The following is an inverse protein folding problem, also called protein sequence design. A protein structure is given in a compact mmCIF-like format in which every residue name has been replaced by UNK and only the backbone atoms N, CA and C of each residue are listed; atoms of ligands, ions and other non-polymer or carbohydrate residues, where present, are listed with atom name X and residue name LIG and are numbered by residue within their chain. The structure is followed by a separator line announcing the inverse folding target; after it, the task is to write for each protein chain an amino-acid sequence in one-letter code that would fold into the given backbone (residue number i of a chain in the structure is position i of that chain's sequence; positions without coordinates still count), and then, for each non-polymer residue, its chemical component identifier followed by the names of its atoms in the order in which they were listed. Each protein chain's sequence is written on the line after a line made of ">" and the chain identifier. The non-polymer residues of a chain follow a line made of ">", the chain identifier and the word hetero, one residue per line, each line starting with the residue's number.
data_IF_110418063069
#
_entry.id   IF_110418063069
#
_cell.length_a   1.000
_cell.length_b   1.000
_cell.length_c   1.000
_cell.angle_alpha   90.00
_cell.angle_beta   90.00
_cell.angle_gamma   90.00
#
_symmetry.space_group_name_H-M   'P 1'
#
loop_
_entity.id
_entity.type
_entity.pdbx_description
1 polymer ?
#
# COMPACT_ATOMS: atom_id res chain seq x y z
N UNK A 1 -9.99 -6.24 -26.85
CA UNK A 1 -8.90 -5.95 -26.11
C UNK A 1 -9.01 -7.21 -25.06
N UNK A 2 -7.97 -8.28 -24.62
CA UNK A 2 -8.60 -9.14 -23.69
C UNK A 2 -8.13 -8.26 -22.50
N UNK A 3 -8.99 -7.85 -21.84
CA UNK A 3 -8.96 -7.59 -19.98
C UNK A 3 -8.29 -8.66 -19.56
N UNK A 4 -7.31 -7.49 -18.41
CA UNK A 4 -5.94 -7.84 -17.56
C UNK A 4 -5.97 -7.35 -16.50
N UNK A 5 -6.99 -8.22 -15.32
CA UNK A 5 -6.92 -7.50 -13.80
C UNK A 5 -6.18 -6.71 -13.41
N UNK A 6 -4.10 -7.11 -13.77
CA UNK A 6 -3.11 -6.31 -13.55
C UNK A 6 -3.53 -4.76 -13.88
N UNK A 7 -3.66 -4.87 -15.12
CA UNK A 7 -3.74 -3.42 -16.02
C UNK A 7 -4.84 -2.45 -15.32
N UNK A 8 -5.82 -3.55 -15.03
CA UNK A 8 -7.24 -2.57 -14.26
C UNK A 8 -6.85 -2.09 -12.98
N UNK A 9 -6.08 -2.78 -12.12
CA UNK A 9 -6.24 -2.57 -10.66
C UNK A 9 -4.78 -1.46 -10.82
N UNK A 10 -3.91 -1.73 -11.35
CA UNK A 10 -3.10 -0.53 -11.27
C UNK A 10 -3.31 0.82 -12.12
N UNK A 11 -4.63 0.73 -13.12
CA UNK A 11 -4.90 2.27 -13.74
C UNK A 11 -5.78 2.59 -13.15
N UNK A 12 -6.51 1.98 -12.06
CA UNK A 12 -7.48 2.26 -10.88
C UNK A 12 -6.91 3.26 -9.80
N UNK A 13 -5.44 2.71 -9.53
CA UNK A 13 -4.61 3.25 -8.67
C UNK A 13 -3.48 4.23 -9.22
N UNK A 14 -3.83 4.86 -10.24
CA UNK A 14 -3.11 6.08 -10.75
C UNK A 14 -1.98 5.46 -10.95
N UNK A 15 -1.31 4.22 -11.35
CA UNK A 15 0.34 3.72 -10.93
C UNK A 15 0.63 3.79 -12.82
N UNK A 16 1.72 4.09 -12.99
CA UNK A 16 2.38 3.65 -14.20
C UNK A 16 3.29 2.28 -13.67
N UNK A 17 3.54 2.28 -15.25
CA UNK A 17 3.94 0.27 -15.26
C UNK A 17 5.33 0.32 -14.45
N UNK A 18 5.89 1.33 -14.44
CA UNK A 18 7.39 1.30 -13.75
C UNK A 18 7.04 1.49 -12.59
N UNK A 19 5.95 2.35 -11.48
CA UNK A 19 5.94 2.66 -10.55
C UNK A 19 5.33 1.29 -9.63
N UNK A 20 4.21 0.74 -10.70
CA UNK A 20 3.74 -0.57 -10.11
C UNK A 20 5.32 -1.66 -10.14
N UNK A 21 5.96 -1.81 -10.91
CA UNK A 21 7.23 -2.36 -11.22
C UNK A 21 8.40 -2.44 -9.56
N UNK A 22 8.12 -1.34 -9.55
CA UNK A 22 8.98 -0.64 -8.05
C UNK A 22 8.60 -1.43 -6.95
N UNK A 23 6.99 -1.63 -6.66
CA UNK A 23 6.33 -1.97 -5.97
C UNK A 23 6.46 -3.23 -5.50
N UNK A 24 6.68 -4.05 -6.49
CA UNK A 24 6.61 -5.95 -6.25
C UNK A 24 7.69 -6.15 -7.08
N UNK A 25 9.54 -5.57 -6.81
CA UNK A 25 10.58 -5.69 -7.36
C UNK A 25 10.38 -6.43 -8.20
N UNK A 26 10.12 -5.82 -9.61
CA UNK A 26 9.93 -6.63 -10.66
C UNK A 26 10.67 -5.12 -11.72
N UNK A 27 10.20 -5.73 -12.92
CA UNK A 27 10.71 -4.68 -14.15
C UNK A 27 9.52 -3.97 -15.04
N UNK A 28 9.42 -3.19 -15.89
CA UNK A 28 8.59 -2.63 -16.24
C UNK A 28 8.21 -2.83 -17.36
N UNK A 29 8.97 -3.85 -17.99
CA UNK A 29 9.15 -4.86 -19.41
C UNK A 29 8.22 -6.02 -18.95
N UNK A 30 8.16 -6.30 -17.62
CA UNK A 30 7.74 -7.65 -17.02
C UNK A 30 6.66 -7.07 -16.92
N UNK A 31 6.34 -6.07 -16.06
CA UNK A 31 4.40 -5.20 -15.83
C UNK A 31 3.97 -5.73 -17.16
N UNK A 32 4.51 -5.12 -18.40
CA UNK A 32 3.58 -4.98 -19.49
C UNK A 32 4.04 -6.29 -20.31
N UNK A 33 4.59 -7.57 -20.19
CA UNK A 33 4.53 -8.50 -20.66
C UNK A 33 3.09 -9.42 -20.10
N UNK A 34 3.24 -9.09 -18.49
CA UNK A 34 2.35 -9.36 -17.33
C UNK A 34 0.95 -8.97 -18.24
N UNK A 35 0.84 -8.11 -17.92
CA UNK A 35 -0.73 -7.01 -18.70
C UNK A 35 -1.25 -7.24 -19.75
N UNK A 36 0.02 -7.91 -21.03
CA UNK A 36 -0.19 -8.27 -22.30
C UNK A 36 -0.77 -9.59 -22.18
N UNK A 37 -0.56 -10.79 -21.66
CA UNK A 37 -0.66 -11.63 -21.00
C UNK A 37 0.10 -12.87 -22.14
N UNK A 38 1.55 -11.90 -22.28
CA UNK A 38 2.57 -12.60 -23.03
C UNK A 38 3.75 -13.19 -21.97
N UNK A 39 3.56 -13.00 -20.81
CA UNK A 39 4.19 -13.63 -19.44
C UNK A 39 3.69 -13.92 -18.50
N UNK A 40 3.10 -15.27 -18.14
CA UNK A 40 2.82 -15.39 -16.45
C UNK A 40 2.99 -14.95 -15.00
N UNK A 41 2.23 -14.38 -14.62
CA UNK A 41 2.72 -13.72 -13.00
C UNK A 41 3.40 -14.87 -11.91
N UNK A 42 4.26 -14.69 -11.54
CA UNK A 42 5.14 -15.79 -10.42
C UNK A 42 3.87 -15.30 -9.14
N UNK A 43 4.47 -16.44 -8.31
CA UNK A 43 3.98 -16.72 -7.43
C UNK A 43 4.46 -15.05 -6.27
N UNK A 44 5.57 -15.18 -6.09
CA UNK A 44 5.92 -13.91 -5.67
C UNK A 44 5.42 -12.32 -6.01
N UNK A 45 5.12 -12.20 -7.56
CA UNK A 45 4.78 -10.87 -8.02
C UNK A 45 3.21 -11.18 -7.19
N UNK A 46 2.54 -12.61 -7.40
CA UNK A 46 1.49 -12.72 -6.97
C UNK A 46 0.84 -11.79 -5.96
N UNK A 47 1.69 -12.48 -4.66
CA UNK A 47 1.69 -12.09 -3.37
C UNK A 47 1.22 -10.61 -3.12
N UNK A 48 2.60 -10.33 -3.26
CA UNK A 48 2.78 -8.76 -3.42
C UNK A 48 1.90 -7.58 -4.02
N UNK A 49 1.22 -7.90 -5.46
CA UNK A 49 0.08 -7.35 -5.82
C UNK A 49 -0.85 -7.73 -5.07
N UNK A 50 -1.25 -8.83 -4.46
CA UNK A 50 -2.94 -9.08 -3.67
C UNK A 50 -2.62 -8.36 -2.18
N UNK A 51 -1.36 -8.32 -1.39
CA UNK A 51 -1.03 -7.72 -0.65
C UNK A 51 -1.05 -6.44 -0.64
N UNK A 52 -0.31 -5.48 -1.55
CA UNK A 52 -0.52 -3.75 -2.20
C UNK A 52 -2.20 -3.95 -2.38
N UNK A 53 -2.34 -4.48 -3.32
CA UNK A 53 -3.76 -4.06 -3.91
C UNK A 53 -4.80 -4.24 -2.96
N UNK A 54 -4.63 -5.02 -1.75
CA UNK A 54 -5.54 -5.09 -0.67
C UNK A 54 -6.95 -6.20 -1.49
N UNK A 55 -6.66 -7.45 -2.13
CA UNK A 55 -7.12 -8.18 -3.32
C UNK A 55 -6.98 -9.70 -2.71
N UNK A 56 -7.73 -10.64 -3.41
CA UNK A 56 -7.23 -12.31 -3.81
C UNK A 56 -6.75 -12.22 -4.82
N UNK A 57 -6.34 -12.96 -4.73
CA UNK A 57 -4.93 -13.87 -5.74
C UNK A 57 -6.22 -14.29 -6.92
N UNK A 58 -6.93 -14.79 -6.65
CA UNK A 58 -7.91 -15.05 -7.80
C UNK A 58 -9.03 -14.49 -8.87
N UNK A 59 -8.81 -12.96 -7.62
CA UNK A 59 -9.27 -11.98 -8.88
C UNK A 59 -8.09 -11.34 -9.78
N UNK A 60 -6.92 -11.44 -8.96
CA UNK A 60 -5.76 -11.05 -10.06
C UNK A 60 -5.46 -12.41 -11.12
N UNK A 61 -5.67 -13.29 -10.92
CA UNK A 61 -5.92 -14.52 -12.09
C UNK A 61 -7.13 -14.28 -13.22
N UNK A 62 -8.17 -14.09 -12.51
CA UNK A 62 -9.09 -13.30 -13.06
C UNK A 62 -10.46 -14.68 -12.84
N UNK A 63 -9.99 -15.64 -11.65
CA UNK A 63 -10.99 -16.60 -11.29
C UNK A 63 -12.55 -16.50 -10.76
N UNK A 64 -12.20 -15.18 -10.20
CA UNK A 64 -13.10 -14.77 -9.81
C UNK A 64 -13.53 -12.88 -9.77
N UNK A 65 -14.84 -12.53 -9.52
CA UNK A 65 -14.83 -11.18 -9.68
C UNK A 65 -14.40 -10.63 -8.15
N UNK A 66 -14.63 -11.19 -7.46
CA UNK A 66 -14.55 -11.23 -5.92
C UNK A 66 -13.01 -10.46 -5.89
N UNK A 67 -13.28 -9.08 -5.61
CA UNK A 67 -12.25 -8.66 -4.79
C UNK A 67 -11.22 -9.11 -3.94
N UNK A 68 -12.10 -9.73 -2.73
CA UNK A 68 -11.96 -9.83 -1.32
C UNK A 68 -12.66 -11.20 -0.79
N UNK A 69 -12.06 -12.27 -0.45
CA UNK A 69 -12.52 -13.15 0.25
C UNK A 69 -13.15 -12.91 1.57
N UNK A 70 -14.58 -13.21 2.12
CA UNK A 70 -14.87 -12.99 3.87
C UNK A 70 -14.61 -12.52 4.83
N UNK A 71 -13.23 -12.76 4.96
CA UNK A 71 -11.92 -12.59 5.68
C UNK A 71 -11.48 -11.01 5.78
N UNK A 72 -10.58 -10.91 4.13
CA UNK A 72 -10.47 -9.63 3.36
C UNK A 72 -11.40 -8.94 4.23
N UNK A 73 -12.95 -9.28 3.68
CA UNK A 73 -14.11 -7.91 3.84
C UNK A 73 -14.26 -7.98 5.15
N UNK A 74 -13.97 -8.77 6.14
CA UNK A 74 -13.99 -8.16 8.17
C UNK A 74 -13.09 -7.44 8.41
N UNK A 75 -11.73 -7.68 7.57
CA UNK A 75 -10.54 -6.80 7.97
C UNK A 75 -10.63 -5.18 7.67
N UNK A 76 -10.84 -5.37 6.36
CA UNK A 76 -11.19 -3.88 6.12
C UNK A 76 -12.49 -3.14 6.68
N UNK A 77 -13.44 -3.60 7.34
CA UNK A 77 -15.08 -3.21 7.82
C UNK A 77 -14.28 -2.99 8.97
N UNK A 78 -13.27 -4.16 9.97
CA UNK A 78 -12.95 -3.18 11.29
C UNK A 78 -12.05 -2.12 11.20
N UNK A 79 -11.10 -2.05 10.33
CA UNK A 79 -10.10 -0.77 10.00
C UNK A 79 -11.39 0.27 10.15
N UNK A 80 -11.83 0.06 8.88
CA UNK A 80 -12.82 0.97 8.31
C UNK A 80 -14.05 1.79 9.60
N UNK A 81 -14.22 0.78 10.95
CA UNK A 81 -15.10 1.24 12.24
C UNK A 81 -13.68 1.45 13.00
N UNK A 82 -13.00 1.10 13.14
CA UNK A 82 -11.65 2.41 14.10
C UNK A 82 -11.06 3.65 13.16
N UNK A 83 -11.54 3.93 11.96
CA UNK A 83 -11.53 5.23 11.34
C UNK A 83 -12.79 5.94 11.69
N UNK A 84 -13.68 5.57 11.44
CA UNK A 84 -15.12 5.78 11.09
C UNK A 84 -15.49 6.92 12.02
N UNK A 85 -15.55 7.51 13.07
CA UNK A 85 -15.57 8.79 14.03
C UNK A 85 -14.66 9.59 13.06
N UNK A 86 -13.46 9.45 12.67
CA UNK A 86 -12.36 10.38 12.15
C UNK A 86 -13.00 10.87 10.97
N UNK A 87 -13.40 9.92 10.43
CA UNK A 87 -14.00 10.59 8.82
C UNK A 87 -15.20 11.24 8.91
N UNK A 88 -16.53 10.88 10.10
CA UNK A 88 -17.84 11.77 10.31
C UNK A 88 -16.82 12.88 10.26
N UNK A 89 -16.55 12.94 11.46
CA UNK A 89 -15.98 14.60 12.06
C UNK A 89 -14.87 15.47 10.79
N UNK A 90 -13.99 14.53 10.36
CA UNK A 90 -13.43 15.27 9.30
C UNK A 90 -14.23 16.03 7.47
N UNK A 91 -15.03 15.50 7.67
CA UNK A 91 -16.08 15.60 6.82
C UNK A 91 -16.59 17.06 7.08
N UNK A 92 -17.03 17.14 8.37
CA UNK A 92 -18.03 17.99 9.05
C UNK A 92 -17.19 19.22 9.41
N UNK A 93 -15.72 19.58 8.89
CA UNK A 93 -15.01 20.49 9.24
C UNK A 93 -14.79 21.46 7.52
N UNK A 94 -14.60 22.43 7.93
CA UNK A 94 -14.54 23.51 7.35
C UNK A 94 -13.41 23.63 6.34
N UNK A 95 -13.11 23.85 5.09
CA UNK A 95 -12.10 23.96 4.20
C UNK A 95 -10.55 24.16 4.70
N UNK A 96 -10.54 25.50 6.26
CA UNK A 96 -9.67 25.62 6.40
C UNK A 96 -9.42 24.26 7.33
N UNK A 97 -10.14 24.11 8.16
CA UNK A 97 -9.93 23.32 9.45
C UNK A 97 -9.35 22.00 9.32
N UNK A 98 -9.72 21.25 7.81
CA UNK A 98 -9.19 20.32 6.77
C UNK A 98 -7.87 20.39 6.70
N UNK A 99 -7.38 21.43 6.56
CA UNK A 99 -6.16 21.84 5.74
C UNK A 99 -5.35 21.97 6.91
N UNK A 100 -5.64 22.33 8.21
CA UNK A 100 -5.08 22.61 9.64
C UNK A 100 -4.63 20.67 9.87
N UNK A 101 -6.10 20.25 9.78
CA UNK A 101 -5.64 18.22 10.44
C UNK A 101 -4.78 18.32 9.53
N UNK A 102 -4.80 18.49 8.17
CA UNK A 102 -3.62 17.87 7.47
C UNK A 102 -2.49 18.23 7.82
N UNK A 103 -2.13 19.59 7.90
CA UNK A 103 -0.78 19.83 8.36
C UNK A 103 -0.62 19.21 10.15
N UNK A 104 -0.98 18.86 11.03
CA UNK A 104 -1.11 18.31 12.30
C UNK A 104 -0.60 17.03 12.14
N UNK A 105 -1.93 16.19 10.98
CA UNK A 105 -0.99 15.07 10.70
C UNK A 105 0.16 14.63 10.17
N UNK A 106 0.52 15.58 9.19
CA UNK A 106 2.15 15.51 9.01
C UNK A 106 3.14 15.26 10.15
N UNK A 107 3.03 16.67 10.58
CA UNK A 107 3.90 16.92 11.71
C UNK A 107 3.57 15.57 12.82
N UNK A 108 2.83 15.23 12.96
CA UNK A 108 3.14 13.79 14.43
C UNK A 108 3.68 12.69 13.36
N UNK A 109 3.07 12.15 12.18
CA UNK A 109 4.42 11.40 11.14
C UNK A 109 5.62 12.03 11.19
N UNK A 110 5.66 12.95 11.22
CA UNK A 110 7.25 13.46 11.18
C UNK A 110 8.20 12.98 12.63
N UNK A 111 7.15 13.49 13.63
CA UNK A 111 7.77 13.11 14.95
C UNK A 111 7.81 11.87 14.80
N UNK A 112 7.20 11.11 14.86
CA UNK A 112 7.24 9.35 15.08
C UNK A 112 8.60 9.05 14.43
N UNK A 113 9.02 9.41 13.14
CA UNK A 113 10.35 9.16 12.32
C UNK A 113 11.57 9.73 13.08
N UNK A 114 11.17 11.32 13.36
CA UNK A 114 12.28 11.42 14.62
C UNK A 114 12.91 10.89 15.93
N UNK A 115 11.77 10.34 16.61
CA UNK A 115 12.06 9.57 17.98
C UNK A 115 12.79 8.22 17.38
N UNK A 116 12.15 7.21 15.97
CA UNK A 116 12.89 6.10 15.38
C UNK A 116 14.52 6.84 15.14
N UNK A 117 14.50 7.46 14.36
CA UNK A 117 16.12 7.72 13.83
C UNK A 117 17.16 8.24 15.64
N UNK A 118 16.27 8.89 16.30
CA UNK A 118 16.95 9.17 17.58
C UNK A 118 17.58 7.47 18.75
N UNK A 119 16.63 7.20 18.61
CA UNK A 119 16.53 5.42 19.09
C UNK A 119 17.82 4.24 18.33
N UNK A 120 17.50 4.78 16.82
CA UNK A 120 18.53 3.97 16.28
C UNK A 120 19.86 4.25 16.51
N UNK A 121 20.11 6.20 16.47
CA UNK A 121 21.79 6.68 16.86
C UNK A 121 22.14 5.99 18.49
N UNK A 122 21.04 6.24 18.98
CA UNK A 122 21.54 5.79 20.69
C UNK A 122 21.75 4.34 21.03
N UNK A 123 21.34 3.53 19.93
CA UNK A 123 22.13 2.05 20.03
C UNK A 123 23.18 1.67 19.20
N UNK A 124 23.10 2.49 18.17
CA UNK A 124 24.50 2.22 17.44
C UNK A 124 26.02 3.10 18.79
N UNK A 125 25.56 3.44 19.24
CA UNK A 125 27.02 4.15 19.99
C UNK A 125 27.03 2.97 21.13
N UNK A 126 26.52 2.64 21.64
CA UNK A 126 26.90 1.47 22.19
C UNK A 126 27.58 0.31 22.26
N UNK A 127 27.40 0.21 20.73
CA UNK A 127 27.99 -1.00 20.10
C UNK A 127 29.42 -0.75 19.73
N UNK A 128 29.76 0.42 19.59
CA UNK A 128 31.55 0.98 20.01
C UNK A 128 32.47 1.05 20.99
N UNK A 129 31.95 1.14 21.99
CA UNK A 129 32.35 0.86 23.64
C UNK A 129 32.71 -0.41 24.38
N UNK A 130 31.92 -1.19 23.49
CA UNK A 130 32.39 -3.16 23.75
C UNK A 130 33.44 -3.35 23.45
N UNK A 131 34.00 -2.73 22.34
CA UNK A 131 35.42 -3.49 21.52
C UNK A 131 36.28 -2.29 21.95
N UNK A 132 36.54 -1.46 23.26
CA UNK A 132 37.67 -1.01 23.47
C UNK A 132 38.24 -1.35 25.06
#
# INVERSE_FOLDING_TARGET
>A
MIENRIREIRTSHGLSQEALATIIDSTQQSISRMENNTQAITAKALIMMSEYFNVSTGYLLGISDIKRDLNGQMRMNQEMEDCYDIVLHYRNLTETNKKTLSCILKRLEQAQLEEKELYIKDVGDYAKDSYM
#
